data_IF_168385112308
#
_entry.id   IF_168385112308
#
_cell.length_a   1.000
_cell.length_b   1.000
_cell.length_c   1.000
_cell.angle_alpha   90.00
_cell.angle_beta   90.00
_cell.angle_gamma   90.00
#
_symmetry.space_group_name_H-M   'P 1'
#
loop_
_entity.id
_entity.type
_entity.pdbx_description
1 polymer ?
#
# COMPACT_ATOMS: atom_id res chain seq x y z
N UNK A 1 17.17 5.52 5.54
CA UNK A 1 17.07 4.58 4.66
C UNK A 1 16.50 4.98 3.31
N UNK A 2 16.73 4.29 2.10
CA UNK A 2 16.35 4.85 0.80
C UNK A 2 15.07 4.82 1.08
N UNK A 3 14.41 5.30 0.26
CA UNK A 3 12.99 5.70 -0.08
C UNK A 3 12.94 5.13 -1.68
N UNK A 4 11.89 4.02 -1.41
CA UNK A 4 11.78 3.27 -2.78
C UNK A 4 9.93 4.15 -3.29
N UNK A 5 9.78 4.57 -4.03
CA UNK A 5 8.46 5.17 -5.17
C UNK A 5 8.40 4.73 -6.15
N UNK A 6 6.83 4.59 -6.38
CA UNK A 6 6.45 4.08 -7.50
C UNK A 6 5.49 4.82 -8.73
N UNK A 7 5.58 3.92 -9.78
CA UNK A 7 4.87 4.74 -11.37
C UNK A 7 3.92 3.89 -11.82
N UNK A 8 2.64 4.17 -12.13
CA UNK A 8 1.98 3.59 -12.64
C UNK A 8 1.00 4.20 -13.01
N UNK A 9 -0.10 2.85 -14.21
CA UNK A 9 -1.68 3.47 -15.20
C UNK A 9 -2.27 3.73 -14.06
N UNK A 10 -3.25 4.07 -13.70
CA UNK A 10 -4.35 3.88 -13.30
C UNK A 10 -5.69 5.10 -13.89
N UNK A 11 -6.52 4.34 -14.54
CA UNK A 11 -8.09 4.79 -15.32
C UNK A 11 -7.23 5.63 -16.54
N UNK A 12 -5.99 5.22 -17.30
CA UNK A 12 -5.42 6.32 -18.21
C UNK A 12 -4.60 7.33 -17.46
N UNK A 13 -4.60 7.60 -16.15
CA UNK A 13 -3.96 8.57 -16.20
C UNK A 13 -2.64 7.67 -15.30
N UNK A 14 -1.41 8.45 -15.44
CA UNK A 14 0.05 8.63 -15.12
C UNK A 14 -0.28 8.68 -13.40
N UNK A 15 0.02 8.05 -12.30
CA UNK A 15 0.26 8.13 -11.02
C UNK A 15 2.16 8.15 -10.82
N UNK A 16 2.29 9.30 -10.33
CA UNK A 16 3.97 9.05 -10.31
C UNK A 16 4.42 9.66 -8.16
N UNK A 17 5.73 8.71 -8.09
CA UNK A 17 6.22 9.26 -7.19
C UNK A 17 5.26 8.65 -5.84
N UNK A 18 4.16 7.50 -6.46
CA UNK A 18 3.92 6.79 -5.07
C UNK A 18 4.68 6.64 -3.88
N UNK A 19 4.55 6.67 -2.76
CA UNK A 19 4.50 5.45 -1.87
C UNK A 19 5.00 4.12 -2.10
N UNK A 20 5.87 3.22 -1.51
CA UNK A 20 5.82 1.80 -1.37
C UNK A 20 6.07 1.75 -0.10
N UNK A 21 5.19 1.68 0.42
CA UNK A 21 5.45 1.04 2.30
C UNK A 21 5.89 0.28 2.46
N UNK A 22 6.30 -0.72 1.43
CA UNK A 22 6.80 -2.38 2.13
C UNK A 22 7.69 -3.37 1.17
N UNK A 23 8.57 -2.39 0.11
CA UNK A 23 9.02 -2.84 -0.66
C UNK A 23 9.77 -3.87 -0.51
N UNK A 24 9.86 -5.32 -1.60
CA UNK A 24 10.41 -5.71 -1.51
C UNK A 24 10.00 -7.10 -0.39
N UNK A 25 8.85 -7.42 0.28
CA UNK A 25 8.44 -8.30 1.67
C UNK A 25 7.44 -9.04 0.84
N UNK A 26 7.07 -9.01 -0.09
CA UNK A 26 5.97 -10.05 -0.76
C UNK A 26 6.66 -10.35 -2.86
N UNK A 27 8.08 -10.47 -2.41
CA UNK A 27 8.10 -10.45 -4.09
C UNK A 27 7.33 -9.83 -5.23
N UNK A 28 7.26 -8.42 -4.87
CA UNK A 28 6.83 -7.74 -6.09
C UNK A 28 5.64 -7.69 -6.31
N UNK A 29 4.51 -8.54 -5.55
CA UNK A 29 3.31 -8.44 -5.65
C UNK A 29 2.54 -7.12 -5.29
N UNK A 30 2.36 -6.12 -6.02
CA UNK A 30 2.06 -4.77 -5.46
C UNK A 30 0.05 -4.93 -5.94
N UNK A 31 -0.40 -3.91 -4.76
CA UNK A 31 -1.67 -3.32 -5.00
C UNK A 31 -1.28 -2.11 -4.42
N UNK A 32 -2.45 -1.18 -5.29
CA UNK A 32 -2.44 0.51 -5.45
C UNK A 32 -3.93 0.43 -4.61
N UNK A 33 -3.05 1.09 -2.99
CA UNK A 33 -4.44 1.47 -2.29
C UNK A 33 -4.78 2.95 -2.84
N UNK A 34 -5.76 3.13 -2.60
CA UNK A 34 -6.56 4.71 -2.85
C UNK A 34 -6.92 5.19 -1.26
N UNK A 35 -6.61 6.23 -0.45
CA UNK A 35 -7.45 6.39 0.25
C UNK A 35 -8.56 8.27 -0.38
N UNK A 36 -9.44 7.87 -0.07
CA UNK A 36 -9.99 9.12 0.14
C UNK A 36 -9.89 10.24 0.99
N UNK A 37 -9.49 11.42 0.94
CA UNK A 37 -9.55 12.40 1.69
C UNK A 37 -10.32 14.03 1.95
N UNK A 38 -11.82 13.30 1.47
CA UNK A 38 -12.95 13.96 0.96
C UNK A 38 -12.86 14.97 -0.25
N UNK A 39 -11.96 16.28 -0.91
CA UNK A 39 -12.08 16.46 -2.31
C UNK A 39 -10.91 16.11 -2.76
N UNK A 40 -10.35 14.84 -2.47
CA UNK A 40 -8.73 14.49 -2.94
C UNK A 40 -8.50 13.07 -2.05
N UNK A 41 -7.77 11.90 -2.95
CA UNK A 41 -7.11 10.78 -2.70
C UNK A 41 -5.61 11.07 -2.29
N UNK A 42 -5.67 10.09 -1.97
CA UNK A 42 -3.89 9.63 -1.96
C UNK A 42 -3.57 8.37 -2.26
N UNK A 43 -2.56 8.17 -3.09
CA UNK A 43 -2.03 6.70 -3.21
C UNK A 43 -1.02 6.46 -3.07
N UNK A 44 -0.93 4.75 -2.71
CA UNK A 44 0.51 4.02 -2.06
C UNK A 44 0.50 2.96 -3.22
N UNK A 45 1.93 2.32 -2.93
CA UNK A 45 1.57 0.70 -3.07
C UNK A 45 1.91 0.12 -2.08
N UNK A 46 1.42 -0.94 -1.80
CA UNK A 46 1.44 -2.10 -0.87
C UNK A 46 1.74 -3.50 -1.29
N UNK A 47 2.92 -4.19 -1.07
CA UNK A 47 3.47 -5.32 -1.61
C UNK A 47 2.47 -6.36 -0.14
N UNK A 48 1.74 -7.41 -1.22
CA UNK A 48 1.10 -8.14 -0.37
C UNK A 48 0.59 -9.19 -0.80
N UNK A 49 0.64 -10.70 -0.71
CA UNK A 49 -0.17 -11.99 -1.32
C UNK A 49 -1.77 -11.42 -1.62
N UNK A 50 -2.30 -11.09 -1.40
CA UNK A 50 -3.90 -10.65 -1.18
C UNK A 50 -4.89 -9.20 -1.27
N UNK A 51 -5.05 -8.97 -1.49
CA UNK A 51 -6.36 -7.78 -1.16
C UNK A 51 -6.17 -7.02 0.57
N UNK A 52 -6.59 -8.53 1.20
CA UNK A 52 -6.92 -8.33 2.52
C UNK A 52 -5.08 -8.50 3.35
N UNK A 53 -3.85 -9.10 2.67
CA UNK A 53 -2.85 -8.84 3.59
C UNK A 53 -2.66 -7.24 3.52
N UNK A 54 -2.60 -6.89 1.68
CA UNK A 54 -2.57 -5.56 1.83
C UNK A 54 -3.32 -4.20 2.84
N UNK A 55 -4.97 -4.91 2.87
CA UNK A 55 -4.86 -3.63 4.45
C UNK A 55 -4.14 -4.21 5.99
N UNK A 56 -3.65 -5.44 6.20
CA UNK A 56 -2.93 -5.54 7.07
C UNK A 56 -1.76 -5.07 7.06
N UNK A 57 -1.16 -4.98 5.97
CA UNK A 57 0.21 -4.24 5.97
C UNK A 57 0.45 -2.49 5.71
N UNK A 58 -1.00 -2.24 5.26
CA UNK A 58 -1.22 -0.87 5.46
C UNK A 58 -1.57 -0.54 6.97
N UNK A 59 -2.15 -1.18 7.80
CA UNK A 59 -3.04 -1.19 9.20
C UNK A 59 -1.24 -1.03 10.34
N UNK A 60 -0.38 -1.27 9.98
CA UNK A 60 0.49 -1.92 10.72
C UNK A 60 1.70 -0.94 10.15
N UNK A 61 1.60 -0.10 9.07
CA UNK A 61 2.62 0.96 8.93
C UNK A 61 2.75 1.95 9.81
N UNK A 62 3.73 2.68 10.69
CA UNK A 62 4.05 3.42 11.01
C UNK A 62 3.39 4.97 10.69
N UNK A 63 3.39 5.43 9.35
CA UNK A 63 3.20 6.31 8.57
C UNK A 63 1.87 6.19 8.15
N UNK A 64 0.99 5.76 7.72
CA UNK A 64 0.18 5.45 6.65
C UNK A 64 -1.23 4.86 7.66
N UNK A 65 -1.04 3.72 8.57
CA UNK A 65 -1.43 2.86 8.90
C UNK A 65 -2.92 3.88 9.76
N UNK A 66 -2.68 5.09 9.92
CA UNK A 66 -3.69 6.20 10.49
C UNK A 66 -4.63 6.67 10.08
N UNK A 67 -4.30 6.61 8.25
CA UNK A 67 -5.44 6.81 7.54
C UNK A 67 -7.00 5.82 7.71
N UNK A 68 -6.04 4.70 8.22
CA UNK A 68 -7.31 3.58 8.57
C UNK A 68 -7.61 2.86 9.97
N UNK A 69 -6.85 3.27 10.80
CA UNK A 69 -7.05 3.11 12.36
C UNK A 69 -7.93 4.07 12.70
N UNK A 70 -8.60 3.47 13.31
CA UNK A 70 -9.75 4.36 14.45
C UNK A 70 -9.15 4.51 15.53
N UNK A 71 -9.37 5.71 15.77
CA UNK A 71 -8.16 6.27 17.38
C UNK A 71 -9.20 5.73 18.19
N UNK A 72 -8.64 5.67 19.25
CA UNK A 72 -9.25 5.82 20.80
C UNK A 72 -10.80 5.75 21.14
N UNK A 73 -10.59 6.93 20.70
CA UNK A 73 -11.22 8.34 21.32
C UNK A 73 -12.37 8.19 20.57
N UNK A 74 -12.44 7.37 19.27
CA UNK A 74 -13.68 7.79 18.34
C UNK A 74 -14.47 6.04 18.07
N UNK A 75 -13.74 5.26 19.14
CA UNK A 75 -14.17 3.92 19.05
C UNK A 75 -15.77 3.86 19.16
N UNK A 76 -16.53 4.93 19.94
CA UNK A 76 -18.01 4.58 20.57
C UNK A 76 -18.62 4.80 19.03
N UNK A 77 -18.13 5.52 18.24
CA UNK A 77 -18.59 5.46 16.56
C UNK A 77 -18.69 4.01 15.88
N UNK A 78 -18.30 2.91 15.86
CA UNK A 78 -18.49 1.84 15.66
C UNK A 78 -18.73 0.71 17.04
N UNK A 79 -19.81 0.30 16.17
CA UNK A 79 -20.37 -0.73 17.10
C UNK A 79 -19.52 -2.30 16.76
N UNK A 80 -19.84 -2.87 18.49
CA UNK A 80 -18.29 -4.08 17.95
C UNK A 80 -18.73 -5.12 16.63
N UNK A 81 -20.36 -5.23 16.86
CA UNK A 81 -20.96 -6.39 15.72
C UNK A 81 -20.46 -5.93 14.56
N UNK A 82 -20.14 -4.74 14.31
CA UNK A 82 -20.07 -4.25 12.70
C UNK A 82 -18.41 -3.73 12.81
N UNK A 83 -17.27 -3.86 13.39
CA UNK A 83 -15.89 -3.56 13.06
C UNK A 83 -14.88 -4.64 12.50
N UNK A 84 -14.05 -3.97 11.57
CA UNK A 84 -13.01 -4.47 10.95
C UNK A 84 -12.00 -4.53 11.78
N UNK A 85 -11.08 -5.36 11.94
CA UNK A 85 -9.87 -5.75 12.72
C UNK A 85 -8.62 -6.05 12.03
N UNK A 86 -7.67 -5.04 12.20
CA UNK A 86 -6.36 -5.32 11.93
C UNK A 86 -5.59 -6.55 12.64
N UNK A 87 -4.72 -6.55 12.24
CA UNK A 87 -3.77 -7.74 12.77
C UNK A 87 -3.34 -7.85 14.49
N UNK A 88 -2.86 -6.60 14.37
CA UNK A 88 -2.73 -5.99 15.63
C UNK A 88 -4.04 -5.77 16.82
N UNK A 89 -4.99 -6.12 16.22
CA UNK A 89 -6.77 -5.90 17.35
C UNK A 89 -6.73 -4.74 17.29
N UNK A 90 -6.10 -3.68 16.14
CA UNK A 90 -6.91 -2.36 16.12
C UNK A 90 -8.51 -2.50 15.20
N UNK A 91 -9.04 -1.61 15.66
CA UNK A 91 -10.22 -1.42 14.59
C UNK A 91 -9.83 -0.74 13.75
N UNK A 92 -10.56 -1.11 12.34
CA UNK A 92 -10.46 -0.56 10.94
C UNK A 92 -11.51 0.46 10.77
N UNK A 93 -11.41 1.71 10.02
CA UNK A 93 -12.49 2.16 8.71
C UNK A 93 -11.88 2.20 7.74
N UNK A 94 -12.40 1.50 7.02
CA UNK A 94 -12.32 0.95 5.44
C UNK A 94 -13.55 1.55 4.44
N UNK A 95 -14.24 2.84 4.91
CA UNK A 95 -15.45 3.79 4.41
C UNK A 95 -14.78 4.41 3.19
N UNK A 96 -13.58 4.90 3.72
CA UNK A 96 -12.54 5.17 2.01
C UNK A 96 -11.83 4.92 1.75
N UNK A 97 -11.62 3.23 1.74
CA UNK A 97 -10.35 2.28 1.44
C UNK A 97 -10.35 1.60 0.11
N UNK A 98 -9.98 2.18 -1.00
CA UNK A 98 -10.10 1.20 -2.43
C UNK A 98 -8.85 1.14 -2.43
N UNK A 99 -9.03 -0.52 -2.93
CA UNK A 99 -7.87 -1.10 -3.32
C UNK A 99 -8.39 -1.83 -4.95
N UNK A 100 -6.94 -1.91 -5.48
CA UNK A 100 -7.28 -1.69 -7.10
C UNK A 100 -5.91 -2.68 -7.36
N UNK A 101 -6.19 -4.05 -7.98
CA UNK A 101 -5.30 -5.25 -8.45
C UNK A 101 -6.31 -6.21 -9.13
N UNK A 102 -5.58 -7.10 -9.44
CA UNK A 102 -6.38 -8.39 -10.01
C UNK A 102 -5.94 -9.42 -8.75
N UNK A 103 -6.75 -10.22 -7.75
CA UNK A 103 -6.43 -11.24 -7.29
C UNK A 103 -6.00 -12.50 -7.66
N UNK A 104 -5.43 -13.36 -7.30
CA UNK A 104 -4.32 -14.95 -7.97
C UNK A 104 -3.76 -14.03 -9.07
N UNK A 105 -3.27 -13.21 -9.37
CA UNK A 105 -2.38 -12.87 -10.24
C UNK A 105 -1.13 -12.31 -9.81
N UNK A 106 0.12 -13.11 -10.47
CA UNK A 106 1.43 -12.31 -10.27
C UNK A 106 2.07 -11.20 -10.18
N UNK A 107 1.10 -10.36 -10.68
CA UNK A 107 1.31 -8.82 -10.56
C UNK A 107 -0.44 -8.08 -10.47
N UNK A 108 -0.69 -8.18 -9.08
CA UNK A 108 -2.15 -7.45 -8.93
C UNK A 108 -2.01 -6.08 -9.44
N UNK A 109 -1.68 -5.39 -9.73
CA UNK A 109 -1.26 -3.74 -9.48
C UNK A 109 -0.11 -3.58 -10.69
N UNK A 110 -0.16 -3.37 -12.05
CA UNK A 110 1.22 -2.87 -12.80
C UNK A 110 1.69 -1.77 -12.06
N UNK A 111 3.30 -1.50 -11.69
CA UNK A 111 3.74 -0.57 -11.36
C UNK A 111 5.68 -0.48 -11.86
N UNK A 112 5.98 0.42 -11.63
CA UNK A 112 7.62 0.55 -12.22
C UNK A 112 8.03 1.26 -10.48
N UNK A 113 8.94 0.62 -10.22
CA UNK A 113 9.78 1.11 -8.76
C UNK A 113 11.07 1.68 -9.04
N UNK A 114 11.44 3.15 -8.07
CA UNK A 114 12.04 4.29 -8.46
C UNK A 114 12.88 4.48 -7.06
N UNK A 115 13.89 4.63 -7.01
CA UNK A 115 14.78 4.95 -5.72
C UNK A 115 16.03 5.37 -5.66
N UNK A 116 16.63 5.97 -4.75
CA UNK A 116 18.32 5.80 -4.62
C UNK A 116 18.87 4.37 -5.27
N UNK A 117 19.56 4.38 -6.03
CA UNK A 117 20.47 3.20 -5.90
C UNK A 117 19.78 2.02 -7.15
N UNK A 118 18.65 2.86 -7.58
CA UNK A 118 18.16 2.24 -8.58
C UNK A 118 17.99 2.71 -9.86
N UNK A 119 18.09 1.80 -11.43
CA UNK A 119 18.40 1.75 -12.54
C UNK A 119 17.59 2.93 -12.75
N UNK A 120 18.10 4.48 -13.86
CA UNK A 120 17.03 5.24 -13.96
C UNK A 120 15.99 5.37 -14.82
N UNK A 121 15.65 4.10 -15.19
CA UNK A 121 14.67 3.09 -16.22
C UNK A 121 13.20 2.60 -15.23
N UNK A 122 13.67 2.64 -13.73
CA UNK A 122 13.05 1.87 -13.00
C UNK A 122 13.50 0.33 -12.97
N UNK A 123 12.46 -0.33 -11.93
CA UNK A 123 12.45 -1.71 -11.81
C UNK A 123 11.13 -2.16 -11.91
N UNK A 124 10.75 -4.01 -12.25
CA UNK A 124 10.08 -4.16 -12.04
C UNK A 124 10.10 -4.66 -10.48
N UNK A 125 8.56 -4.65 -9.76
CA UNK A 125 8.50 -4.91 -8.25
C UNK A 125 9.07 -6.23 -8.12
N UNK A 126 8.63 -7.01 -8.64
CA UNK A 126 9.02 -8.45 -8.73
C UNK A 126 10.83 -8.85 -8.91
N UNK A 127 11.35 -7.91 -9.33
CA UNK A 127 13.37 -8.23 -9.75
C UNK A 127 13.80 -7.11 -8.69
N UNK A 128 12.67 -6.43 -7.61
CA UNK A 128 13.52 -5.90 -6.78
C UNK A 128 13.98 -6.29 -5.60
N UNK A 129 14.91 -6.06 -5.36
CA UNK A 129 16.32 -6.80 -3.85
C UNK A 129 16.84 -5.93 -2.85
N UNK A 130 17.04 -5.51 -1.65
CA UNK A 130 17.91 -5.06 -0.90
C UNK A 130 19.03 -4.95 -1.25
N UNK A 131 19.22 -6.14 -1.27
CA UNK A 131 21.07 -7.01 -1.03
C UNK A 131 21.63 -5.82 -2.33
N UNK A 132 21.02 -5.76 -3.08
CA UNK A 132 21.75 -5.15 -4.63
C UNK A 132 21.79 -3.75 -4.57
N UNK A 133 21.06 -2.78 -3.31
CA UNK A 133 20.86 -1.19 -3.27
C UNK A 133 22.00 -1.24 -2.05
N UNK A 134 22.41 -2.27 -1.13
CA UNK A 134 23.25 -1.88 0.12
C UNK A 134 24.82 -2.23 -0.56
N UNK A 135 25.29 -2.81 -1.65
CA UNK A 135 26.24 -3.01 -1.89
C UNK A 135 27.35 -1.65 -2.30
#
# INVERSE_FOLDING_TARGET
MVTITANGTFHERELKDMPVINPGDWFGKTWLIEIGLGYSSTYLIVEADSMSDAIDELADNEKHGHHIVVEEADLGDYPEEDRHYGPSGQVLDLDHLMIHGQDGSTIPFPCTYYGEGLPPEGVNPTEFCWDEIEA
#
